data_IF_476511417435
#
_entry.id   IF_476511417435
#
_cell.length_a   1.000
_cell.length_b   1.000
_cell.length_c   1.000
_cell.angle_alpha   90.00
_cell.angle_beta   90.00
_cell.angle_gamma   90.00
#
_symmetry.space_group_name_H-M   'P 1'
#
loop_
_entity.id
_entity.type
_entity.pdbx_description
1 polymer ?
#
# COMPACT_ATOMS: atom_id res chain seq x y z
N UNK A 1 34.89 -16.07 -6.36
CA UNK A 1 33.81 -14.90 -6.13
C UNK A 1 32.79 -14.54 -5.89
N UNK A 2 32.00 -14.06 -5.66
CA UNK A 2 30.53 -14.45 -4.92
C UNK A 2 30.25 -12.88 -5.99
N UNK A 3 29.01 -13.15 -6.10
CA UNK A 3 28.40 -12.20 -7.59
C UNK A 3 27.59 -10.78 -6.59
N UNK A 4 27.90 -9.30 -7.08
CA UNK A 4 27.46 -8.76 -5.58
C UNK A 4 26.23 -8.16 -5.85
N UNK A 5 25.48 -8.88 -7.02
CA UNK A 5 24.00 -8.57 -7.44
C UNK A 5 22.98 -9.70 -6.89
N UNK A 6 23.56 -10.93 -6.44
CA UNK A 6 23.08 -11.66 -5.53
C UNK A 6 22.52 -12.06 -4.39
N UNK A 7 21.20 -11.70 -3.96
CA UNK A 7 20.90 -11.87 -3.03
C UNK A 7 20.37 -13.22 -2.66
N UNK A 8 20.89 -13.82 -1.42
CA UNK A 8 21.08 -15.33 -1.26
C UNK A 8 19.21 -15.55 -0.51
N UNK A 9 18.52 -16.63 -0.39
CA UNK A 9 17.08 -16.67 -0.22
C UNK A 9 16.75 -16.77 1.16
N UNK A 10 17.79 -16.99 2.37
CA UNK A 10 17.50 -16.03 3.54
C UNK A 10 17.22 -14.95 2.94
N UNK A 11 18.08 -13.28 2.76
CA UNK A 11 17.75 -12.14 2.67
C UNK A 11 16.46 -11.66 1.76
N UNK A 12 16.48 -13.02 1.23
CA UNK A 12 15.21 -12.37 0.16
C UNK A 12 13.84 -12.35 1.02
N UNK A 13 13.69 -14.05 2.05
CA UNK A 13 12.92 -14.23 2.78
C UNK A 13 12.71 -12.52 3.90
N UNK A 14 14.03 -12.65 4.41
CA UNK A 14 13.94 -11.36 5.47
C UNK A 14 13.39 -9.67 4.56
N UNK A 15 13.83 -9.37 3.35
CA UNK A 15 13.24 -8.88 2.53
C UNK A 15 11.85 -8.81 2.21
N UNK A 16 11.32 -9.99 2.28
CA UNK A 16 9.76 -9.85 1.91
C UNK A 16 9.17 -9.69 3.06
N UNK A 17 9.55 -10.31 4.28
CA UNK A 17 9.29 -9.86 5.68
C UNK A 17 9.03 -8.47 6.00
N UNK A 18 10.30 -7.48 5.52
CA UNK A 18 10.17 -6.13 5.69
C UNK A 18 9.08 -5.30 5.06
N UNK A 19 9.09 -5.44 3.65
CA UNK A 19 8.43 -5.28 2.52
C UNK A 19 6.80 -5.70 3.15
N UNK A 20 6.49 -6.45 3.91
CA UNK A 20 5.16 -7.14 4.69
C UNK A 20 4.99 -6.04 5.58
N UNK A 21 5.89 -5.82 6.49
CA UNK A 21 5.68 -4.85 7.43
C UNK A 21 5.20 -3.31 7.32
N UNK A 22 6.21 -2.76 6.53
CA UNK A 22 5.69 -1.67 5.99
C UNK A 22 4.71 -1.89 5.29
N UNK A 23 3.96 -2.43 4.61
CA UNK A 23 2.72 -2.68 4.20
C UNK A 23 1.55 -2.97 4.74
N UNK A 24 2.16 -3.40 6.15
CA UNK A 24 1.30 -3.24 7.44
C UNK A 24 1.07 -1.99 7.64
N UNK A 25 1.87 -0.84 7.91
CA UNK A 25 2.16 0.14 8.55
C UNK A 25 1.36 1.28 7.53
N UNK A 26 1.64 1.03 6.53
CA UNK A 26 0.30 1.55 5.48
C UNK A 26 -1.07 1.52 5.44
N UNK A 27 -1.02 0.20 5.38
CA UNK A 27 -2.58 0.12 5.93
C UNK A 27 -3.01 0.84 7.19
N UNK A 28 -1.83 1.02 8.64
CA UNK A 28 -2.15 0.89 9.23
C UNK A 28 -2.96 2.84 9.69
N UNK A 29 -1.95 3.43 8.60
CA UNK A 29 -2.13 4.86 8.53
C UNK A 29 -3.56 5.04 7.68
N UNK A 30 -3.65 4.50 6.36
CA UNK A 30 -5.04 4.31 5.65
C UNK A 30 -6.47 4.18 6.80
N UNK A 31 -6.21 3.00 7.65
CA UNK A 31 -7.24 2.98 8.74
C UNK A 31 -7.79 3.88 9.36
N UNK A 32 -6.59 5.08 10.03
CA UNK A 32 -6.31 6.07 10.78
C UNK A 32 -7.52 6.77 10.40
N UNK A 33 -6.71 7.52 9.01
CA UNK A 33 -7.31 8.32 7.80
C UNK A 33 -8.82 7.81 7.85
N UNK A 34 -9.09 6.47 7.18
CA UNK A 34 -10.92 6.17 7.65
C UNK A 34 -11.62 6.71 8.63
N UNK A 35 -10.84 6.39 9.87
CA UNK A 35 -11.52 6.54 11.20
C UNK A 35 -11.95 7.96 11.30
N UNK A 36 -10.81 9.14 11.19
CA UNK A 36 -10.79 9.90 11.26
C UNK A 36 -11.62 11.01 10.47
N UNK A 37 -12.14 10.63 8.91
CA UNK A 37 -12.90 10.32 7.86
C UNK A 37 -14.10 10.08 8.93
N UNK A 38 -14.30 9.11 8.74
CA UNK A 38 -16.22 8.24 8.62
C UNK A 38 -16.43 8.90 9.89
N UNK A 39 -16.17 9.34 11.21
CA UNK A 39 -16.70 9.77 12.31
C UNK A 39 -17.09 10.95 11.89
N UNK A 40 -16.89 11.90 10.87
CA UNK A 40 -17.67 13.03 10.89
C UNK A 40 -18.86 12.89 9.48
N UNK A 41 -18.78 11.56 9.45
CA UNK A 41 -19.78 11.39 8.22
C UNK A 41 -21.22 10.56 8.83
N UNK A 42 -21.06 9.58 9.82
CA UNK A 42 -22.61 9.39 10.70
C UNK A 42 -23.51 10.57 10.47
N UNK A 43 -23.12 11.98 10.82
CA UNK A 43 -24.15 12.77 10.46
C UNK A 43 -24.56 13.49 9.23
N UNK A 44 -23.61 13.34 8.22
CA UNK A 44 -24.59 14.09 6.54
C UNK A 44 -25.27 12.24 6.40
N UNK A 45 -25.57 11.07 7.08
CA UNK A 45 -26.33 10.19 6.52
C UNK A 45 -27.70 10.81 6.84
N UNK A 46 -27.78 11.07 7.78
CA UNK A 46 -29.16 12.40 8.29
C UNK A 46 -29.78 13.12 7.57
N UNK A 47 -29.27 13.67 6.64
CA UNK A 47 -29.63 14.61 5.60
C UNK A 47 -29.27 14.07 3.92
N UNK A 48 -29.99 13.47 3.00
CA UNK A 48 -29.67 12.67 2.23
C UNK A 48 -28.71 13.79 1.30
N UNK A 49 -29.69 15.10 0.86
CA UNK A 49 -29.83 16.09 0.03
C UNK A 49 -28.23 16.86 0.62
N UNK A 50 -27.92 17.12 1.66
CA UNK A 50 -26.41 17.40 2.07
C UNK A 50 -25.46 16.46 1.74
N UNK A 51 -25.81 15.32 2.03
CA UNK A 51 -24.75 13.78 2.25
C UNK A 51 -24.54 13.81 1.05
N UNK A 52 -24.82 14.19 -0.39
CA UNK A 52 -24.75 14.84 -1.87
C UNK A 52 -23.09 15.49 -1.87
N UNK A 53 -23.67 16.92 -1.23
CA UNK A 53 -22.78 17.87 -1.45
C UNK A 53 -21.70 17.75 -0.36
N UNK A 54 -21.66 17.01 0.45
CA UNK A 54 -20.97 16.66 1.22
C UNK A 54 -19.95 15.87 1.00
N UNK A 55 -20.23 15.05 -0.22
CA UNK A 55 -19.28 13.75 -0.93
C UNK A 55 -18.65 14.54 -1.89
N UNK A 56 -19.99 15.48 -2.96
CA UNK A 56 -19.19 15.95 -4.05
C UNK A 56 -17.97 16.73 -3.46
N UNK A 57 -17.91 18.05 -2.69
CA UNK A 57 -17.33 18.91 -1.87
C UNK A 57 -16.07 17.67 -1.97
N UNK A 58 -15.61 16.24 -1.06
CA UNK A 58 -14.55 15.82 -0.96
C UNK A 58 -13.92 15.27 -2.04
N UNK A 59 -15.05 14.40 -2.87
CA UNK A 59 -14.10 14.11 -3.97
C UNK A 59 -13.62 15.20 -4.74
N UNK A 60 -14.24 16.17 -4.92
CA UNK A 60 -13.58 17.81 -5.50
C UNK A 60 -12.24 17.83 -4.74
N UNK A 61 -12.47 18.05 -3.45
CA UNK A 61 -11.05 18.27 -2.26
C UNK A 61 -9.61 17.11 -2.29
N UNK A 62 -10.48 15.96 -2.76
CA UNK A 62 -9.23 15.13 -2.95
C UNK A 62 -8.43 15.02 -4.08
N UNK A 63 -9.53 16.09 -5.53
CA UNK A 63 -8.69 16.20 -6.83
C UNK A 63 -7.65 17.86 -6.71
N UNK A 64 -7.97 18.20 -5.83
CA UNK A 64 -8.02 19.98 -5.59
C UNK A 64 -7.21 20.02 -4.94
N UNK A 65 -6.76 19.34 -3.77
CA UNK A 65 -5.72 19.53 -3.31
C UNK A 65 -4.64 19.02 -3.41
N UNK A 66 -3.51 19.62 -4.10
CA UNK A 66 -2.39 18.82 -4.83
C UNK A 66 -1.40 17.77 -3.36
N UNK A 67 -1.12 18.11 -2.66
CA UNK A 67 -0.79 17.84 -1.77
C UNK A 67 -1.37 16.50 -1.32
N UNK A 68 -2.69 16.31 -0.69
CA UNK A 68 -3.08 15.10 -0.49
C UNK A 68 -3.51 13.96 -1.70
N UNK A 69 -3.57 14.80 -2.91
CA UNK A 69 -3.77 13.38 -4.23
C UNK A 69 -2.49 13.11 -4.39
N UNK A 70 -1.17 13.83 -3.93
CA UNK A 70 0.25 13.72 -4.23
C UNK A 70 0.71 12.24 -3.03
N UNK A 71 0.54 12.80 -1.71
CA UNK A 71 1.11 11.79 -0.56
C UNK A 71 -0.06 10.60 -0.90
N UNK A 72 -1.58 10.35 -1.49
CA UNK A 72 -2.01 9.37 -1.51
C UNK A 72 -2.03 8.27 -2.80
N UNK A 73 -1.28 9.29 -3.25
CA UNK A 73 -0.12 8.54 -4.90
C UNK A 73 0.82 8.27 -4.58
N UNK A 74 1.70 8.95 -3.96
CA UNK A 74 3.25 8.65 -3.60
C UNK A 74 3.20 7.22 -2.83
N UNK A 75 2.06 7.19 -1.39
CA UNK A 75 1.68 6.12 -0.68
C UNK A 75 1.26 4.55 -1.71
N UNK A 76 0.41 4.57 -2.54
CA UNK A 76 -0.08 3.81 -3.50
C UNK A 76 0.98 3.08 -4.26
N UNK A 77 1.87 4.31 -5.11
CA UNK A 77 2.91 3.82 -5.78
C UNK A 77 4.30 3.08 -5.24
N UNK A 78 4.44 3.53 -3.61
CA UNK A 78 5.35 2.87 -2.51
C UNK A 78 4.93 1.14 -2.67
N UNK A 79 3.03 1.23 -2.12
CA UNK A 79 2.81 -0.19 -2.38
C UNK A 79 3.03 -1.01 -3.32
N UNK A 80 2.54 -0.49 -4.58
CA UNK A 80 2.65 -1.23 -5.74
C UNK A 80 4.50 -1.94 -5.96
N UNK A 81 5.08 -0.88 -5.38
CA UNK A 81 6.43 -1.26 -5.61
C UNK A 81 6.70 -2.45 -4.76
N UNK A 82 6.67 -2.11 -3.97
CA UNK A 82 6.93 -3.07 -2.17
C UNK A 82 5.93 -4.55 -2.98
N UNK A 83 4.61 -4.39 -3.37
CA UNK A 83 4.08 -5.71 -4.09
C UNK A 83 4.86 -6.11 -4.94
N UNK A 84 5.41 -5.37 -6.10
CA UNK A 84 6.04 -6.22 -7.18
C UNK A 84 7.18 -6.91 -7.00
N UNK A 85 8.17 -6.23 -6.05
CA UNK A 85 9.23 -6.95 -5.44
C UNK A 85 8.82 -8.11 -4.54
N UNK A 86 8.11 -7.98 -3.87
CA UNK A 86 7.23 -9.37 -3.02
C UNK A 86 7.29 -10.53 -3.91
N UNK A 87 6.58 -10.48 -5.15
CA UNK A 87 6.10 -10.96 -6.25
C UNK A 87 7.56 -11.89 -7.07
N UNK A 88 8.31 -10.62 -7.62
CA UNK A 88 9.62 -11.19 -7.94
C UNK A 88 10.43 -12.16 -7.23
N UNK A 89 10.15 -11.85 -6.01
CA UNK A 89 11.32 -12.56 -4.57
C UNK A 89 10.85 -13.95 -4.91
N UNK A 90 9.31 -13.70 -4.61
CA UNK A 90 8.79 -15.42 -4.57
C UNK A 90 8.97 -15.78 -5.99
N UNK A 91 8.62 -15.60 -6.50
CA UNK A 91 9.44 -16.00 -8.22
C UNK A 91 10.56 -16.47 -8.79
N UNK A 92 11.47 -16.17 -7.66
CA UNK A 92 12.85 -16.43 -7.68
C UNK A 92 13.43 -17.17 -6.79
N UNK A 93 12.63 -17.42 -5.94
CA UNK A 93 12.28 -18.34 -4.40
C UNK A 93 12.06 -19.89 -5.15
N UNK A 94 11.09 -19.47 -5.62
CA UNK A 94 10.26 -20.96 -6.50
C UNK A 94 11.36 -21.46 -7.48
N UNK A 95 12.07 -20.50 -8.32
CA UNK A 95 12.66 -21.34 -9.19
C UNK A 95 14.26 -22.07 -8.72
N UNK A 96 14.40 -20.98 -7.52
CA UNK A 96 15.41 -22.04 -6.62
C UNK A 96 15.40 -23.19 -6.21
N UNK A 97 13.62 -23.63 -5.71
CA UNK A 97 13.45 -24.92 -5.12
C UNK A 97 13.38 -25.65 -6.26
N UNK A 98 12.94 -25.44 -7.18
CA UNK A 98 12.38 -26.23 -8.53
C UNK A 98 14.08 -26.54 -8.96
N UNK A 99 14.68 -26.10 -8.79
CA UNK A 99 16.38 -26.55 -9.16
C UNK A 99 17.10 -26.82 -8.54
N UNK A 100 17.29 -26.95 -6.76
CA UNK A 100 17.46 -27.85 -5.92
C UNK A 100 17.08 -29.55 -5.82
N UNK A 101 15.69 -29.52 -6.39
CA UNK A 101 14.96 -30.67 -6.63
C UNK A 101 15.17 -31.76 -7.30
N UNK A 102 16.24 -31.72 -8.17
CA UNK A 102 16.55 -32.30 -9.92
C UNK A 102 18.07 -32.91 -9.34
#
# INVERSE_FOLDING_TARGET
MTNPNLLTSEELIKNNEMLTQELQGFNKILRNLEKQIRGKYWLWFLLPILGWFIYIAIINKRRTTPEIAQSLMEIKTAQTKNQLQIMLNNRELEKRQETENI
#
